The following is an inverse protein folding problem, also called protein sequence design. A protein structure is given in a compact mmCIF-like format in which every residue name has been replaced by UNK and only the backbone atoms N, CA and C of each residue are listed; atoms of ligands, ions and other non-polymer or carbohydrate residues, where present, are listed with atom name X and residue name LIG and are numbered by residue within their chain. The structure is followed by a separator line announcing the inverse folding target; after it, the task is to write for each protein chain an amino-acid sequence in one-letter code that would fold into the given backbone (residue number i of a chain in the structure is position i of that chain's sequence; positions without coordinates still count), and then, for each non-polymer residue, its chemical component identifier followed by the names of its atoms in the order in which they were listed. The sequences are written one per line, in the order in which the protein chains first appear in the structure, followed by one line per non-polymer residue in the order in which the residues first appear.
data_IF_943174642960
#
_entry.id   IF_943174642960
#
_cell.length_a   1.000
_cell.length_b   1.000
_cell.length_c   1.000
_cell.angle_alpha   90.00
_cell.angle_beta   90.00
_cell.angle_gamma   90.00
#
_symmetry.space_group_name_H-M   'P 1'
#
loop_
_entity.id
_entity.type
_entity.pdbx_description
1 polymer ?
#
# COMPACT_ATOMS: atom_id res chain seq x y z
N UNK A 1 -3.78 19.33 -13.82
CA UNK A 1 -4.18 18.76 -13.04
C UNK A 1 -2.87 18.29 -12.12
N UNK A 2 -3.87 18.46 -10.43
CA UNK A 2 -2.84 18.22 -9.13
C UNK A 2 -3.26 16.87 -8.28
N UNK A 3 -1.78 16.34 -8.46
CA UNK A 3 -2.12 15.16 -8.24
C UNK A 3 -2.23 14.93 -6.81
N UNK A 4 -2.75 14.12 -5.95
CA UNK A 4 -3.10 14.37 -4.78
C UNK A 4 -1.85 13.32 -4.14
N UNK A 5 -1.17 13.34 -2.87
CA UNK A 5 0.33 12.91 -2.95
C UNK A 5 -0.11 13.24 -0.77
N UNK A 6 0.63 11.81 -0.43
CA UNK A 6 0.68 12.45 1.31
C UNK A 6 2.30 11.46 1.48
N UNK A 7 2.81 12.20 1.99
CA UNK A 7 4.29 11.34 2.56
C UNK A 7 4.66 11.61 3.98
N UNK A 8 5.14 10.50 4.57
CA UNK A 8 5.03 10.38 5.92
C UNK A 8 6.44 10.00 6.33
N UNK A 9 7.05 10.42 7.83
CA UNK A 9 8.19 9.88 8.20
C UNK A 9 7.14 8.57 9.16
N UNK A 10 8.05 7.68 9.16
CA UNK A 10 7.48 6.48 10.39
C UNK A 10 8.61 6.00 11.17
N UNK A 11 8.42 5.63 12.03
CA UNK A 11 9.33 5.25 13.18
C UNK A 11 9.17 3.77 13.02
N UNK A 12 10.64 2.77 13.61
CA UNK A 12 10.23 1.49 13.10
C UNK A 12 9.57 1.03 14.42
N UNK A 13 8.61 1.19 15.20
CA UNK A 13 7.46 0.44 15.73
C UNK A 13 6.37 0.15 15.53
N UNK A 14 5.28 -0.82 15.79
CA UNK A 14 3.97 -1.26 15.73
C UNK A 14 3.24 -0.26 15.72
N UNK A 15 3.29 0.38 17.09
CA UNK A 15 2.64 1.63 16.92
C UNK A 15 2.80 3.20 16.15
N UNK A 16 4.19 3.35 15.94
CA UNK A 16 4.12 4.12 14.97
C UNK A 16 2.92 3.93 13.38
N UNK A 17 3.62 2.45 13.07
CA UNK A 17 3.12 1.88 11.70
C UNK A 17 1.33 1.86 12.10
N UNK A 18 0.83 1.38 13.11
CA UNK A 18 -0.35 1.83 13.30
C UNK A 18 -1.19 2.95 12.95
N UNK A 19 0.05 4.19 13.79
CA UNK A 19 -0.58 5.22 13.74
C UNK A 19 -0.49 5.93 11.60
N UNK A 20 0.59 5.65 11.22
CA UNK A 20 1.30 5.89 9.74
C UNK A 20 -0.26 4.96 8.67
N UNK A 21 -1.30 3.88 9.58
CA UNK A 21 -1.81 3.29 8.45
C UNK A 21 -2.91 4.23 8.32
N UNK A 22 -3.04 4.92 9.96
CA UNK A 22 -4.62 5.77 10.12
C UNK A 22 -4.68 6.77 9.50
N UNK A 23 -3.41 7.50 9.40
CA UNK A 23 -2.93 9.10 8.64
C UNK A 23 -3.46 8.74 7.33
N UNK A 24 -2.96 7.48 6.85
CA UNK A 24 -2.84 7.68 5.33
C UNK A 24 -4.34 6.81 4.68
N UNK A 25 -4.94 6.63 5.49
CA UNK A 25 -6.89 6.25 5.20
C UNK A 25 -7.42 7.42 5.88
N UNK A 26 -7.13 8.66 6.50
CA UNK A 26 -7.70 9.48 6.39
C UNK A 26 -7.10 10.70 5.60
N UNK A 27 -5.93 10.26 5.34
CA UNK A 27 -5.84 11.36 3.97
C UNK A 27 -6.64 11.01 2.76
N UNK A 28 -6.67 9.77 2.43
CA UNK A 28 -7.26 9.39 0.98
C UNK A 28 -8.23 9.87 1.37
N UNK A 29 -9.09 9.40 2.08
CA UNK A 29 -10.49 10.27 2.11
C UNK A 29 -11.01 11.23 1.80
N UNK A 30 -9.45 11.82 2.67
CA UNK A 30 -9.93 13.56 2.52
C UNK A 30 -9.98 14.16 1.37
N UNK A 31 -9.09 13.71 0.25
CA UNK A 31 -9.47 13.97 -1.16
C UNK A 31 -10.58 14.04 -1.84
N UNK A 32 -11.30 13.54 -1.47
CA UNK A 32 -12.94 13.49 -1.72
C UNK A 32 -12.62 13.08 -3.27
N UNK A 33 -12.15 12.05 -3.94
CA UNK A 33 -11.87 11.84 -4.88
C UNK A 33 -13.26 10.36 -5.35
N UNK A 34 -13.75 10.53 -5.03
CA UNK A 34 -14.96 9.39 -5.11
C UNK A 34 -14.10 8.03 -5.45
N UNK A 35 -13.86 7.86 -4.72
CA UNK A 35 -13.24 6.31 -4.31
C UNK A 35 -14.02 5.33 -3.60
N UNK A 36 -14.14 4.36 -4.09
CA UNK A 36 -15.51 3.67 -3.94
C UNK A 36 -14.65 2.51 -2.54
N UNK A 37 -15.60 2.72 -1.51
CA UNK A 37 -15.31 1.78 0.26
C UNK A 37 -14.26 0.76 0.48
N UNK A 38 -14.53 0.04 -1.30
CA UNK A 38 -13.69 -1.75 -1.00
C UNK A 38 -12.74 -0.94 -1.67
N UNK A 39 -11.94 0.30 -2.69
CA UNK A 39 -10.61 0.31 -2.99
C UNK A 39 -10.20 0.58 -1.66
N UNK A 40 -10.74 1.71 -0.72
CA UNK A 40 -10.42 2.39 0.75
C UNK A 40 -9.84 1.32 1.33
N UNK A 41 -10.20 0.21 1.81
CA UNK A 41 -10.61 -0.73 2.87
C UNK A 41 -9.17 -1.36 2.22
N UNK A 42 -9.55 -1.71 0.95
CA UNK A 42 -8.23 -2.96 0.80
C UNK A 42 -7.02 -2.11 0.32
N UNK A 43 -7.02 -0.92 0.18
CA UNK A 43 -5.64 -0.07 -0.25
C UNK A 43 -4.95 0.26 1.76
N UNK A 44 -5.82 0.18 2.70
CA UNK A 44 -5.61 0.56 4.07
C UNK A 44 -5.13 -0.83 4.80
N UNK A 45 -5.60 -1.88 4.30
CA UNK A 45 -5.07 -3.40 4.73
C UNK A 45 -3.69 -3.55 4.24
N UNK A 46 -3.37 -3.06 2.60
CA UNK A 46 -2.46 -3.20 2.19
C UNK A 46 -1.24 -2.62 2.45
N UNK A 47 -1.64 -1.19 2.82
CA UNK A 47 -0.71 -0.21 3.58
C UNK A 47 -0.09 -0.75 5.16
N UNK A 48 -1.26 -1.57 5.96
CA UNK A 48 -0.87 -1.91 7.11
C UNK A 48 0.07 -3.38 6.68
N UNK A 49 0.07 -4.22 5.69
CA UNK A 49 0.72 -4.88 5.58
C UNK A 49 2.54 -4.49 5.49
N UNK A 50 2.58 -3.43 4.53
CA UNK A 50 3.44 -3.04 3.53
C UNK A 50 4.15 -2.61 5.22
N UNK A 51 3.36 -1.77 5.89
CA UNK A 51 4.21 -1.20 7.28
C UNK A 51 4.83 -2.36 8.12
N UNK A 52 3.93 -2.88 8.46
CA UNK A 52 4.15 -4.11 9.47
C UNK A 52 5.47 -4.57 8.51
N UNK A 53 5.91 -5.18 7.22
CA UNK A 53 6.62 -5.49 6.94
C UNK A 53 8.13 -4.92 6.93
N UNK A 54 7.87 -3.22 6.87
CA UNK A 54 9.28 -2.35 7.30
C UNK A 54 9.24 -2.64 8.69
N UNK A 55 8.65 -2.75 9.48
CA UNK A 55 8.97 -2.08 10.83
C UNK A 55 9.66 -3.94 11.04
N UNK A 56 9.41 -4.98 10.73
CA UNK A 56 9.89 -6.24 11.19
C UNK A 56 11.26 -6.02 10.28
N UNK A 57 11.57 -5.49 9.04
CA UNK A 57 12.66 -5.35 8.73
C UNK A 57 14.32 -4.62 8.39
N UNK A 58 13.10 -3.34 8.83
CA UNK A 58 13.61 -2.11 8.90
C UNK A 58 15.32 -1.83 9.91
N UNK A 59 15.11 -2.68 10.89
CA UNK A 59 15.91 -2.36 12.12
C UNK A 59 15.75 -0.89 12.63
N UNK A 60 16.71 -0.02 12.54
CA UNK A 60 16.60 1.16 13.03
C UNK A 60 17.05 2.29 12.15
N UNK A 61 16.68 1.89 10.73
CA UNK A 61 16.84 2.70 9.61
C UNK A 61 15.47 3.62 9.53
N UNK A 62 15.06 4.70 9.30
CA UNK A 62 14.07 5.11 8.93
C UNK A 62 13.28 4.63 7.60
N UNK A 63 11.95 4.91 8.01
CA UNK A 63 11.04 4.43 7.25
C UNK A 63 10.16 5.23 6.53
N UNK A 64 9.61 5.41 5.38
CA UNK A 64 8.60 6.59 4.89
C UNK A 64 7.10 6.20 4.43
N UNK A 65 6.00 6.32 4.67
CA UNK A 65 5.45 5.83 3.84
C UNK A 65 4.29 7.28 2.96
N UNK A 66 4.13 6.44 1.87
CA UNK A 66 3.29 7.16 0.97
C UNK A 66 1.63 6.89 0.04
N UNK A 67 1.67 7.75 -0.68
CA UNK A 67 0.01 7.57 -0.78
C UNK A 67 -0.04 8.72 -2.04
N UNK A 68 -0.16 7.87 -3.32
CA UNK A 68 -0.67 9.37 -4.54
C UNK A 68 -1.76 8.56 -4.89
N UNK A 69 -2.32 9.30 -5.91
CA UNK A 69 -3.07 9.51 -6.61
C UNK A 69 -3.23 9.73 -7.48
N UNK A 70 -3.60 9.56 -8.88
CA UNK A 70 -3.90 9.92 -10.10
C UNK A 70 -4.99 9.62 -10.71
N UNK A 71 -5.25 9.75 -12.19
CA UNK A 71 -6.62 9.66 -12.68
C UNK A 71 -6.96 8.20 -13.04
N UNK A 72 -6.04 7.71 -13.08
CA UNK A 72 -6.25 5.89 -12.61
C UNK A 72 -5.71 5.14 -12.02
N UNK A 73 -4.66 6.00 -10.90
CA UNK A 73 -4.63 4.39 -10.18
C UNK A 73 -4.27 5.58 -8.89
N UNK A 74 -4.59 4.26 -7.96
CA UNK A 74 -3.90 4.94 -6.20
C UNK A 74 -2.99 3.91 -6.22
N UNK A 75 -1.64 4.58 -5.78
CA UNK A 75 -0.42 3.91 -5.47
C UNK A 75 0.11 4.10 -3.50
N UNK A 76 0.44 2.71 -3.03
CA UNK A 76 0.56 2.89 -1.61
C UNK A 76 2.36 2.65 -2.21
N UNK A 77 3.14 3.11 -1.41
CA UNK A 77 4.14 2.78 -1.35
C UNK A 77 4.97 2.90 0.25
N UNK A 78 5.89 2.09 0.94
CA UNK A 78 6.29 2.38 1.67
C UNK A 78 8.03 1.68 1.59
N UNK A 79 8.92 2.79 2.03
CA UNK A 79 10.21 2.81 2.01
C UNK A 79 10.95 2.65 3.24
N UNK A 80 12.35 1.49 3.50
CA UNK A 80 12.67 1.49 4.38
C UNK A 80 14.51 1.16 4.04
N UNK A 81 15.22 1.34 5.18
CA UNK A 81 16.89 1.34 4.98
C UNK A 81 17.14 0.22 4.76
N UNK A 82 16.18 -1.48 5.53
CA UNK A 82 16.83 -2.52 4.47
C UNK A 82 17.49 -2.85 3.40
N UNK A 83 18.42 -3.48 3.25
CA UNK A 83 18.83 -3.96 2.10
C UNK A 83 18.50 -5.59 1.70
N UNK A 84 17.70 -5.96 2.29
CA UNK A 84 16.69 -7.09 2.16
C UNK A 84 15.74 -7.29 1.35
N UNK A 85 16.08 -7.89 0.71
CA UNK A 85 14.71 -8.45 -0.09
C UNK A 85 13.76 -9.03 0.43
N UNK A 86 12.45 -9.22 0.73
CA UNK A 86 11.67 -9.98 1.24
C UNK A 86 11.24 -11.10 0.30
N UNK A 87 11.29 -12.04 0.89
CA UNK A 87 10.82 -13.35 0.17
C UNK A 87 8.99 -13.71 -0.30
N UNK A 88 8.93 -13.31 -1.23
CA UNK A 88 7.27 -13.10 -1.71
C UNK A 88 6.99 -14.71 -2.03
N UNK A 89 5.81 -15.52 -1.89
CA UNK A 89 5.65 -16.59 -2.48
C UNK A 89 6.22 -17.97 -2.05
N UNK A 90 6.91 -17.95 -0.89
CA UNK A 90 7.39 -19.09 -0.43
C UNK A 90 6.56 -18.88 1.17
N UNK A 91 5.09 -19.15 1.57
CA UNK A 91 4.85 -18.86 3.31
C UNK A 91 5.31 -19.99 3.80
N UNK A 92 6.40 -18.95 4.61
CA UNK A 92 6.40 -19.89 5.92
C UNK A 92 5.55 -19.99 7.12
N UNK A 93 4.89 -20.55 7.06
CA UNK A 93 3.61 -20.19 8.41
C UNK A 93 4.10 -19.58 9.60
N UNK A 94 5.20 -19.79 9.77
CA UNK A 94 5.78 -19.00 10.96
C UNK A 94 6.21 -17.48 10.64
N UNK A 95 6.22 -16.81 9.52
CA UNK A 95 6.83 -15.65 8.97
C UNK A 95 5.77 -15.04 8.64
N UNK A 96 5.03 -14.06 9.41
CA UNK A 96 3.93 -13.24 9.28
C UNK A 96 4.24 -12.12 8.03
N UNK A 97 5.29 -11.91 7.94
CA UNK A 97 6.04 -10.95 7.35
C UNK A 97 5.80 -11.55 5.42
N UNK A 98 5.80 -13.21 5.50
CA UNK A 98 5.76 -13.46 4.40
C UNK A 98 4.06 -13.66 4.16
N UNK A 99 3.58 -13.77 4.77
CA UNK A 99 1.84 -13.73 4.59
C UNK A 99 1.71 -12.55 4.14
N UNK A 100 1.89 -11.36 4.90
CA UNK A 100 1.75 -10.16 4.25
C UNK A 100 2.19 -9.39 3.15
N UNK A 101 3.17 -10.17 2.66
CA UNK A 101 3.54 -9.60 1.31
C UNK A 101 2.86 -10.53 0.17
N UNK A 102 1.86 -11.82 0.50
CA UNK A 102 1.56 -12.27 -0.58
C UNK A 102 -0.11 -11.65 -0.32
N UNK A 103 -0.42 -11.35 1.14
CA UNK A 103 -1.66 -10.67 0.74
C UNK A 103 -1.77 -9.17 -0.23
N UNK A 104 -0.48 -8.54 -0.55
CA UNK A 104 -0.43 -7.82 -1.05
C UNK A 104 -0.40 -7.72 -2.27
N UNK A 105 0.54 -9.13 -2.66
CA UNK A 105 0.48 -9.66 -4.70
C UNK A 105 -1.45 -10.38 -4.66
N UNK A 106 -1.74 -10.64 -3.54
CA UNK A 106 -3.06 -11.30 -4.24
C UNK A 106 -4.33 -9.77 -4.46
N UNK A 107 -4.14 -8.77 -3.44
CA UNK A 107 -5.26 -7.50 -3.72
C UNK A 107 -4.76 -7.14 -4.61
N UNK A 108 -3.62 -6.05 -4.91
CA UNK A 108 -3.08 -5.24 -5.58
C UNK A 108 -3.35 -5.76 -7.31
N UNK A 109 -3.32 -4.57 -8.08
CA UNK A 109 -3.66 -4.73 -9.38
C UNK A 109 -2.24 -5.17 -9.78
N UNK A 110 -1.01 -4.33 -9.49
CA UNK A 110 0.52 -4.23 -9.47
C UNK A 110 1.12 -4.34 -8.24
N UNK A 111 2.20 -4.43 -7.94
CA UNK A 111 3.03 -4.84 -7.10
C UNK A 111 4.49 -4.72 -7.29
N UNK A 112 5.56 -4.33 -6.32
CA UNK A 112 6.89 -4.81 -6.59
C UNK A 112 7.77 -4.06 -5.22
N UNK A 113 9.26 -4.31 -5.49
CA UNK A 113 9.89 -4.00 -4.58
C UNK A 113 11.38 -3.41 -5.38
N UNK A 114 11.32 -1.97 -5.18
CA UNK A 114 12.64 -1.61 -5.62
C UNK A 114 13.73 -1.59 -5.00
N UNK A 115 14.89 -1.98 -5.14
CA UNK A 115 15.82 -1.68 -4.38
C UNK A 115 16.66 -0.50 -4.26
N UNK A 116 16.63 -0.03 -3.40
CA UNK A 116 17.44 1.29 -4.10
C UNK A 116 18.57 1.28 -3.38
N UNK A 117 19.77 2.58 -3.32
CA UNK A 117 21.45 2.80 -2.55
C UNK A 117 21.13 2.31 -1.24
N UNK A 118 19.94 3.15 -0.79
CA UNK A 118 20.20 3.74 0.32
C UNK A 118 18.69 2.26 1.55
N UNK A 119 18.29 1.34 0.53
CA UNK A 119 17.24 0.62 1.24
C UNK A 119 16.65 0.06 0.12
N UNK A 120 15.06 -0.19 0.54
CA UNK A 120 14.90 -0.74 -0.51
C UNK A 120 13.12 0.00 -0.38
N UNK A 121 11.90 0.13 -1.30
CA UNK A 121 11.31 0.72 -1.34
C UNK A 121 10.12 -0.24 -2.40
N UNK A 122 8.95 -0.85 -1.17
CA UNK A 122 7.56 -1.34 -1.36
C UNK A 122 6.53 -0.80 -1.85
N UNK A 123 5.77 -1.63 -3.10
CA UNK A 123 4.78 -0.83 -3.50
C UNK A 123 3.91 -1.62 -3.91
N UNK A 124 2.35 -1.11 -4.22
CA UNK A 124 1.32 -2.01 -4.43
C UNK A 124 0.39 -0.68 -5.12
N UNK A 125 0.00 -0.71 -7.02
CA UNK A 125 -1.01 0.25 -7.74
C UNK A 125 -2.27 -0.90 -7.37
N UNK A 126 -3.36 0.19 -7.42
CA UNK A 126 -4.70 -0.14 -7.65
C UNK A 126 -5.26 0.89 -8.83
N UNK A 127 -6.28 0.04 -9.63
CA UNK A 127 -6.87 0.64 -10.04
C UNK A 127 -7.86 1.34 -9.90
N UNK A 128 -8.05 2.74 -10.09
CA UNK A 128 -9.55 3.43 -9.31
C UNK A 128 -10.99 3.43 -10.24
N UNK A 129 -11.61 3.20 -9.91
CA UNK A 129 -12.79 3.12 -10.42
C UNK A 129 -13.23 4.25 -10.56
N UNK A 130 -13.37 4.67 -12.03
CA UNK A 130 -14.54 5.95 -12.22
C UNK A 130 -15.79 5.88 -12.82
N UNK A 131 -16.54 6.63 -13.08
CA UNK A 131 -17.74 5.96 -13.10
C UNK A 131 -17.92 5.50 -14.42
N UNK A 132 -16.81 5.62 -15.51
CA UNK A 132 -17.38 4.50 -16.31
C UNK A 132 -16.93 2.92 -15.78
N UNK A 133 -16.14 2.64 -14.96
CA UNK A 133 -16.05 1.45 -14.38
C UNK A 133 -17.07 0.67 -13.56
N UNK A 134 -18.03 2.26 -13.07
CA UNK A 134 -19.28 1.77 -12.03
C UNK A 134 -20.06 1.28 -13.24
N UNK A 135 -20.41 1.69 -14.11
CA UNK A 135 -20.96 1.71 -15.15
C UNK A 135 -21.11 0.08 -15.64
N UNK A 136 -19.92 0.31 -15.80
CA UNK A 136 -19.52 -1.50 -16.56
C UNK A 136 -19.99 -2.71 -15.34
N UNK A 137 -20.00 -2.48 -13.61
CA UNK A 137 -20.08 -3.45 -12.87
C UNK A 137 -21.66 -3.64 -12.82
N UNK A 138 -22.39 -2.70 -13.57
CA UNK A 138 -23.76 -2.58 -13.20
C UNK A 138 -24.55 -3.86 -14.09
N UNK A 139 -24.51 -4.34 -15.15
CA UNK A 139 -25.33 -4.98 -15.89
C UNK A 139 -24.88 -6.49 -15.70
N UNK A 140 -25.14 -6.60 -15.49
CA UNK A 140 -24.44 -6.82 -15.38
C UNK A 140 -24.83 -7.76 -16.07
N UNK A 141 -24.81 -7.48 -16.25
CA UNK A 141 -24.90 -7.61 -16.51
C UNK A 141 -24.33 -8.19 -17.06
N UNK A 142 -24.62 -8.61 -17.16
CA UNK A 142 -23.56 -8.13 -17.41
C UNK A 142 -23.51 -9.39 -17.71
N UNK A 143 -23.86 -9.59 -17.34
CA UNK A 143 -23.51 -9.61 -17.35
C UNK A 143 -23.22 -9.57 -17.33
#
# INVERSE_FOLDING_TARGET
MEAHQIHLPVHGTPVAASSARQQLAIGIRAWDASLDQELLETAELVAAELLANAVRHAGHGPISAGARLNDERLLIEVTDASSKAPQVGLPDVDEEGGRGLFIVAALADRHGIDLLPSGKRCWAEFKVSGPDQLSRCLPLQRS
#
